data_IF_858613840827
#
_entry.id   IF_858613840827
#
_cell.length_a   1.000
_cell.length_b   1.000
_cell.length_c   1.000
_cell.angle_alpha   90.00
_cell.angle_beta   90.00
_cell.angle_gamma   90.00
#
_symmetry.space_group_name_H-M   'P 1'
#
loop_
_entity.id
_entity.type
_entity.pdbx_description
1 polymer ?
#
# COMPACT_ATOMS: atom_id res chain seq x y z
N UNK A 1 -4.97 8.08 6.01
CA UNK A 1 -3.66 8.28 4.87
C UNK A 1 -2.86 9.29 4.86
N UNK A 2 -1.69 9.27 4.22
CA UNK A 2 -0.61 10.27 4.54
C UNK A 2 -0.45 10.23 3.13
N UNK A 3 0.26 11.16 2.25
CA UNK A 3 0.53 11.14 1.25
C UNK A 3 2.43 11.38 0.91
N UNK A 4 2.58 9.85 -0.29
CA UNK A 4 3.65 9.41 -0.44
C UNK A 4 4.26 10.61 -1.00
N UNK A 5 5.75 11.12 -0.88
CA UNK A 5 6.12 11.16 -1.70
C UNK A 5 7.52 10.76 -2.37
N UNK A 6 7.50 10.30 -3.47
CA UNK A 6 8.18 9.16 -4.37
C UNK A 6 9.73 9.87 -4.07
N UNK A 7 10.51 9.07 -3.79
CA UNK A 7 12.33 9.31 -3.79
C UNK A 7 12.56 8.96 -5.23
N UNK A 8 13.86 8.13 -5.06
CA UNK A 8 14.69 7.73 -5.94
C UNK A 8 15.09 6.50 -5.39
N UNK A 9 14.65 5.26 -6.66
CA UNK A 9 14.98 4.18 -6.41
C UNK A 9 16.24 3.82 -6.58
N UNK A 10 16.27 2.92 -5.58
CA UNK A 10 17.93 2.82 -4.78
C UNK A 10 18.53 1.93 -5.99
N UNK A 11 19.85 2.18 -5.84
CA UNK A 11 21.12 2.06 -7.00
C UNK A 11 20.47 0.45 -7.25
N UNK A 12 20.23 -0.45 -6.11
CA UNK A 12 20.33 -1.63 -6.12
C UNK A 12 18.98 -2.55 -7.26
N UNK A 13 18.24 -1.85 -7.04
CA UNK A 13 16.86 -2.17 -7.57
C UNK A 13 17.12 -1.99 -9.01
N UNK A 14 17.76 -0.69 -9.47
CA UNK A 14 18.06 -0.41 -10.98
C UNK A 14 18.99 -1.51 -11.58
N UNK A 15 20.18 -1.86 -10.95
CA UNK A 15 20.72 -3.09 -11.02
C UNK A 15 20.21 -3.82 -11.76
N UNK A 16 19.26 -4.47 -10.82
CA UNK A 16 18.07 -5.81 -11.02
C UNK A 16 17.27 -5.96 -11.97
N UNK A 17 16.88 -4.55 -12.19
CA UNK A 17 15.62 -4.90 -13.13
C UNK A 17 15.98 -4.28 -14.37
N UNK A 18 17.43 -4.25 -14.53
CA UNK A 18 18.22 -3.91 -16.24
C UNK A 18 18.66 -5.18 -16.06
N UNK A 19 18.81 -6.51 -14.87
CA UNK A 19 19.01 -7.83 -15.89
C UNK A 19 18.05 -8.34 -16.69
N UNK A 20 18.77 -9.29 -17.75
CA UNK A 20 17.63 -9.74 -18.89
C UNK A 20 16.80 -10.57 -18.69
N UNK A 21 15.41 -10.71 -18.85
CA UNK A 21 14.45 -11.06 -18.51
C UNK A 21 13.72 -11.04 -16.65
N UNK A 22 14.69 -9.85 -16.28
CA UNK A 22 14.11 -9.61 -15.01
C UNK A 22 12.05 -9.44 -14.45
N UNK A 23 12.11 -10.49 -13.80
CA UNK A 23 10.48 -10.29 -13.32
C UNK A 23 10.76 -9.90 -11.83
N UNK A 24 9.53 -9.20 -10.99
CA UNK A 24 9.13 -8.56 -10.46
C UNK A 24 9.78 -9.78 -9.05
N UNK A 25 10.78 -9.51 -8.04
CA UNK A 25 10.91 -9.70 -6.71
C UNK A 25 11.36 -8.79 -5.67
N UNK A 26 10.78 -8.94 -4.77
CA UNK A 26 11.79 -8.20 -3.66
C UNK A 26 12.69 -8.48 -3.12
N UNK A 27 13.50 -7.28 -2.90
CA UNK A 27 15.11 -7.41 -2.07
C UNK A 27 15.23 -6.38 -1.17
N UNK A 28 16.12 -6.84 -0.09
CA UNK A 28 16.32 -6.02 0.80
C UNK A 28 16.14 -4.50 0.50
N UNK A 29 16.79 -3.92 -0.27
CA UNK A 29 17.33 -2.98 -0.48
C UNK A 29 15.52 -1.71 -0.92
N UNK A 30 15.17 -2.32 -2.11
CA UNK A 30 13.84 -2.53 -2.19
C UNK A 30 13.02 -1.74 -0.74
N UNK A 31 12.78 -3.22 -0.60
CA UNK A 31 12.23 -3.03 1.09
C UNK A 31 11.84 -1.27 1.73
N UNK A 32 13.50 -1.70 2.32
CA UNK A 32 14.31 -0.47 3.09
C UNK A 32 13.76 0.85 2.63
N UNK A 33 14.45 1.01 1.44
CA UNK A 33 13.74 2.14 0.38
C UNK A 33 12.27 2.92 0.66
N UNK A 34 11.46 1.54 0.53
CA UNK A 34 10.00 1.98 0.43
C UNK A 34 9.55 2.15 1.95
N UNK A 35 10.32 1.71 2.95
CA UNK A 35 10.44 1.92 4.15
C UNK A 35 10.52 3.51 4.64
N UNK A 36 11.74 3.50 4.12
CA UNK A 36 12.16 4.79 4.89
C UNK A 36 11.38 6.21 3.49
N UNK A 37 11.34 5.99 2.57
CA UNK A 37 10.20 7.13 2.04
C UNK A 37 8.74 7.23 2.53
N UNK A 38 8.52 6.10 3.29
CA UNK A 38 7.00 5.97 4.08
C UNK A 38 7.23 6.74 5.55
N UNK A 39 8.66 6.53 6.04
CA UNK A 39 8.21 6.61 7.34
C UNK A 39 8.02 5.21 8.69
N UNK A 40 8.09 4.41 7.90
CA UNK A 40 7.82 3.23 8.64
C UNK A 40 6.49 2.81 9.10
N UNK A 41 5.80 3.27 8.23
CA UNK A 41 4.21 3.05 7.92
C UNK A 41 3.39 2.65 6.41
N UNK A 42 2.66 1.76 6.77
CA UNK A 42 1.81 1.25 5.41
C UNK A 42 0.71 2.22 4.51
N UNK A 43 1.10 2.39 3.51
CA UNK A 43 -0.06 3.45 2.53
C UNK A 43 -0.78 3.78 2.63
N UNK A 44 -1.68 2.78 3.09
CA UNK A 44 -3.20 2.72 3.09
C UNK A 44 -3.65 3.38 4.37
N UNK A 45 -3.35 2.11 5.67
CA UNK A 45 -4.28 1.88 6.76
C UNK A 45 -2.89 2.76 8.25
N UNK A 46 -1.83 3.30 7.43
CA UNK A 46 -0.94 3.83 8.21
C UNK A 46 -0.58 3.02 9.60
N UNK A 47 -0.69 1.92 9.77
CA UNK A 47 0.06 0.80 10.67
C UNK A 47 1.44 0.81 10.95
N UNK A 48 2.60 1.20 11.86
CA UNK A 48 3.94 1.10 11.71
C UNK A 48 3.87 -0.63 11.15
N UNK A 49 4.88 -0.27 10.48
CA UNK A 49 5.37 -1.48 9.51
C UNK A 49 7.49 -1.41 10.34
N UNK A 50 7.87 -2.81 10.62
CA UNK A 50 7.11 -3.82 10.51
C UNK A 50 6.49 -4.44 11.88
N UNK A 51 5.05 -5.03 11.43
CA UNK A 51 3.87 -5.83 12.30
C UNK A 51 3.63 -6.92 12.10
N UNK A 52 3.02 -7.65 13.04
CA UNK A 52 2.98 -9.12 12.60
C UNK A 52 1.31 -9.29 12.60
N UNK A 53 0.40 -9.52 11.96
CA UNK A 53 -0.82 -10.47 11.66
C UNK A 53 -1.16 -11.61 12.75
N UNK A 54 -1.53 -11.89 13.98
CA UNK A 54 -1.82 -13.33 14.18
C UNK A 54 -0.60 -14.23 13.88
N UNK A 55 -0.16 -15.34 13.32
CA UNK A 55 0.90 -16.34 13.80
C UNK A 55 1.28 -16.14 12.68
N UNK A 56 1.22 -15.41 11.31
CA UNK A 56 2.14 -15.10 10.37
C UNK A 56 3.48 -14.54 10.10
N UNK A 57 4.79 -15.21 9.77
CA UNK A 57 5.50 -14.63 9.53
C UNK A 57 6.11 -13.62 8.40
N UNK A 58 4.71 -13.11 7.72
CA UNK A 58 5.17 -11.67 6.83
C UNK A 58 4.70 -10.34 8.57
N UNK A 59 5.70 -9.51 8.12
CA UNK A 59 5.99 -8.63 8.75
C UNK A 59 5.66 -6.81 7.59
N UNK A 60 5.67 -7.27 6.48
CA UNK A 60 4.98 -6.39 5.66
C UNK A 60 4.59 -7.08 4.21
N UNK A 61 4.39 -6.02 3.35
CA UNK A 61 4.05 -6.51 1.82
C UNK A 61 4.52 -5.50 1.18
N UNK A 62 5.06 -5.47 -0.47
CA UNK A 62 4.75 -4.73 -1.08
C UNK A 62 3.70 -4.92 -2.46
N UNK A 63 3.23 -3.56 -2.47
CA UNK A 63 1.57 -3.45 -3.50
C UNK A 63 2.08 -2.73 -4.76
N UNK A 64 1.93 -2.92 -5.78
CA UNK A 64 2.00 -2.46 -7.10
C UNK A 64 0.66 -1.70 -7.15
N UNK A 65 0.35 -0.17 -7.11
CA UNK A 65 -0.53 0.56 -7.62
C UNK A 65 -1.51 -0.30 -8.61
N UNK A 66 -0.89 -0.14 -9.92
CA UNK A 66 -1.52 -0.81 -10.68
C UNK A 66 -0.65 -2.42 -10.64
N UNK A 67 -1.99 -3.13 -10.59
CA UNK A 67 -1.55 -4.50 -9.95
C UNK A 67 -0.49 -5.34 -11.48
N UNK A 68 0.16 -6.01 -10.81
CA UNK A 68 0.96 -7.00 -11.58
C UNK A 68 0.34 -7.69 -12.70
N UNK A 69 -0.79 -8.79 -12.35
CA UNK A 69 -1.64 -9.22 -13.25
C UNK A 69 -2.57 -8.88 -14.31
N UNK A 70 -2.64 -7.60 -14.20
CA UNK A 70 -2.91 -6.72 -15.27
C UNK A 70 -2.46 -5.58 -15.50
N UNK A 71 -1.40 -5.29 -15.26
CA UNK A 71 -0.01 -4.46 -15.50
C UNK A 71 1.15 -5.07 -15.35
N UNK A 72 1.54 -5.74 -16.61
CA UNK A 72 2.79 -6.75 -16.12
C UNK A 72 3.97 -6.01 -16.54
N UNK A 73 3.24 -5.03 -17.69
CA UNK A 73 4.74 -4.09 -17.66
C UNK A 73 5.13 -2.78 -16.99
N UNK A 74 4.52 -2.33 -15.54
CA UNK A 74 4.76 -1.44 -14.20
C UNK A 74 5.09 -2.71 -13.71
N UNK A 75 5.45 -3.61 -13.53
CA UNK A 75 5.68 -4.76 -12.58
C UNK A 75 7.41 -4.63 -11.86
N UNK A 76 8.51 -3.64 -12.41
CA UNK A 76 9.85 -3.42 -12.00
C UNK A 76 9.69 -1.84 -11.64
N UNK A 77 8.29 -1.14 -11.72
CA UNK A 77 8.03 0.54 -11.95
C UNK A 77 8.04 1.05 -10.20
N UNK A 78 9.71 1.26 -9.82
CA UNK A 78 9.38 1.71 -8.48
C UNK A 78 8.77 2.74 -8.35
N UNK A 79 7.96 3.81 -9.12
CA UNK A 79 6.94 4.63 -8.60
C UNK A 79 5.59 3.79 -8.51
N UNK A 80 5.24 2.70 -8.94
CA UNK A 80 4.48 1.82 -8.83
C UNK A 80 4.18 1.04 -7.48
N UNK A 81 4.81 1.12 -6.55
CA UNK A 81 5.34 0.30 -5.78
C UNK A 81 5.23 1.10 -4.33
N UNK A 82 4.44 0.48 -3.26
CA UNK A 82 4.02 1.07 -1.95
C UNK A 82 4.43 0.19 -1.11
N UNK A 83 4.74 0.22 -0.05
CA UNK A 83 4.77 -0.80 1.22
C UNK A 83 3.58 -0.77 1.78
N UNK A 84 3.31 -2.10 2.22
CA UNK A 84 1.65 -1.92 3.07
C UNK A 84 1.81 -3.10 4.27
N UNK A 85 1.17 -3.02 5.33
CA UNK A 85 1.09 -4.03 6.43
C UNK A 85 0.82 -5.44 5.67
N UNK A 86 0.75 -6.42 6.99
CA UNK A 86 0.71 -7.61 6.43
C UNK A 86 -1.34 -7.94 5.95
N UNK A 87 -1.65 -7.28 6.60
CA UNK A 87 -3.11 -6.72 5.86
C UNK A 87 -4.07 -8.36 6.47
N UNK A 88 -4.02 -8.56 7.76
CA UNK A 88 -4.73 -9.74 8.22
C UNK A 88 -4.93 -9.76 9.55
N UNK A 89 -5.87 -8.96 10.03
CA UNK A 89 -5.90 -9.08 11.41
C UNK A 89 -7.50 -10.18 11.97
N UNK A 90 -7.22 -11.23 12.70
CA UNK A 90 -8.00 -12.16 13.07
C UNK A 90 -8.78 -12.90 11.39
N UNK A 91 -7.76 -13.08 10.61
CA UNK A 91 -8.53 -13.29 9.28
C UNK A 91 -9.44 -12.13 8.49
N UNK A 92 -9.33 -11.04 8.97
CA UNK A 92 -10.24 -10.26 8.21
C UNK A 92 -9.38 -9.43 6.95
N UNK A 93 -9.09 -9.12 6.02
CA UNK A 93 -8.47 -8.69 5.10
C UNK A 93 -8.34 -7.51 4.87
N UNK A 94 -7.68 -6.40 4.92
CA UNK A 94 -7.69 -5.15 4.95
C UNK A 94 -5.94 -4.45 3.80
N UNK A 95 -6.23 -3.29 3.16
CA UNK A 95 -4.77 -3.25 2.52
C UNK A 95 -4.68 -3.74 1.08
N UNK A 96 -3.40 -4.17 1.02
CA UNK A 96 -2.64 -5.18 -0.32
C UNK A 96 -3.19 -6.43 -0.27
N UNK A 97 -3.41 -6.99 0.94
CA UNK A 97 -3.72 -8.04 1.18
C UNK A 97 -5.60 -8.72 0.90
N UNK A 98 -6.44 -7.46 1.22
CA UNK A 98 -7.65 -7.27 0.54
C UNK A 98 -8.13 -6.89 -0.85
N UNK A 99 -7.10 -5.62 -1.25
CA UNK A 99 -6.74 -5.56 -2.76
C UNK A 99 -6.85 -6.36 -3.79
N UNK A 100 -5.22 -7.60 -3.47
CA UNK A 100 -5.25 -8.81 -4.41
C UNK A 100 -5.28 -8.05 -5.79
N UNK A 101 -5.58 -8.64 -6.90
CA UNK A 101 -6.07 -7.88 -8.23
C UNK A 101 -7.19 -7.28 -8.65
N UNK A 102 -7.56 -6.26 -7.29
CA UNK A 102 -8.62 -5.50 -7.54
C UNK A 102 -8.09 -4.14 -7.91
N UNK A 103 -8.76 -2.96 -8.30
CA UNK A 103 -7.94 -2.03 -8.59
C UNK A 103 -8.53 -1.02 -8.26
N UNK A 104 -7.66 0.36 -7.88
CA UNK A 104 -8.28 1.38 -7.43
C UNK A 104 -7.41 2.47 -8.10
N UNK A 105 -8.35 3.51 -8.34
CA UNK A 105 -8.49 4.39 -9.53
C UNK A 105 -7.64 6.22 -8.44
N UNK A 106 -7.77 5.71 -7.46
CA UNK A 106 -6.67 7.15 -6.56
C UNK A 106 -5.12 6.75 -6.25
N UNK A 107 -4.56 7.75 -6.21
CA UNK A 107 -3.11 7.53 -6.27
C UNK A 107 -2.37 8.10 -5.05
N UNK A 108 -1.98 7.01 -3.64
CA UNK A 108 -1.79 7.80 -2.21
C UNK A 108 -0.38 8.58 -2.82
N UNK A 109 -0.28 9.37 -4.03
CA UNK A 109 0.74 10.07 -3.80
C UNK A 109 0.15 11.34 -4.96
N UNK A 110 -0.46 11.16 -5.36
CA UNK A 110 -1.46 12.74 -5.28
C UNK A 110 -2.10 13.53 -4.15
N UNK A 111 -1.77 14.51 -4.20
CA UNK A 111 -2.53 15.50 -3.28
C UNK A 111 -4.06 16.05 -3.26
N UNK A 112 -4.28 15.72 -4.55
CA UNK A 112 -5.74 15.75 -5.04
C UNK A 112 -6.86 14.77 -4.24
N UNK A 113 -6.55 13.78 -4.90
CA UNK A 113 -6.76 12.74 -3.79
C UNK A 113 -6.73 12.98 -1.94
N UNK A 114 -5.56 13.32 -1.88
CA UNK A 114 -5.38 13.78 -0.21
C UNK A 114 -6.52 14.42 0.43
N UNK A 115 -6.89 15.56 -0.64
CA UNK A 115 -7.50 17.05 -0.03
C UNK A 115 -8.74 16.24 0.19
N UNK A 116 -9.38 15.49 -0.73
CA UNK A 116 -11.11 14.44 -0.25
C UNK A 116 -11.13 13.32 0.85
N UNK A 117 -10.21 13.15 1.29
CA UNK A 117 -10.11 12.61 2.56
C UNK A 117 -10.83 13.62 3.52
N UNK A 118 -12.04 12.75 4.46
CA UNK A 118 -12.27 12.98 5.82
C UNK A 118 -12.20 11.93 6.51
N UNK A 119 -11.66 11.99 8.21
CA UNK A 119 -11.64 11.60 9.55
C UNK A 119 -12.97 11.72 10.25
N UNK A 120 -13.73 11.11 10.88
CA UNK A 120 -14.19 10.89 11.87
C UNK A 120 -13.76 10.85 13.50
N UNK A 121 -13.85 11.99 14.15
CA UNK A 121 -13.08 11.78 15.01
C UNK A 121 -14.02 10.66 16.15
N UNK A 122 -14.97 10.55 15.93
CA UNK A 122 -15.73 9.76 16.82
C UNK A 122 -15.46 8.30 16.64
N UNK A 123 -14.55 7.33 15.83
CA UNK A 123 -14.59 6.34 15.57
C UNK A 123 -13.31 6.28 14.02
N UNK A 124 -12.54 6.66 13.94
CA UNK A 124 -12.02 7.02 12.81
C UNK A 124 -12.31 6.51 11.80
N UNK A 125 -13.13 6.50 11.57
CA UNK A 125 -13.53 6.44 9.96
C UNK A 125 -12.87 7.03 9.10
N UNK A 126 -12.89 6.69 8.18
CA UNK A 126 -12.03 6.99 6.77
C UNK A 126 -12.90 7.71 5.45
N UNK A 127 -13.13 8.22 5.09
CA UNK A 127 -14.10 8.74 4.05
C UNK A 127 -13.37 9.98 2.88
N UNK A 128 -13.83 9.44 1.65
CA UNK A 128 -13.80 10.62 0.72
C UNK A 128 -15.32 11.35 -0.03
N UNK A 129 -14.30 12.14 -0.24
CA UNK A 129 -15.48 12.88 -0.49
C UNK A 129 -16.41 12.98 -2.50
N UNK A 130 -15.07 12.11 -2.68
CA UNK A 130 -15.57 11.39 -4.45
C UNK A 130 -15.73 9.83 -3.65
N UNK A 131 -17.21 9.59 -4.60
CA UNK A 131 -17.82 8.37 -4.04
C UNK A 131 -17.17 7.44 -4.86
N UNK A 132 -16.49 7.24 -5.85
CA UNK A 132 -15.69 6.27 -6.75
C UNK A 132 -14.49 5.94 -5.71
N UNK A 133 -13.90 6.69 -5.19
CA UNK A 133 -12.78 6.69 -4.30
C UNK A 133 -13.01 6.49 -2.71
N UNK A 134 -14.50 6.41 -2.07
CA UNK A 134 -14.92 5.99 -1.12
C UNK A 134 -14.90 4.57 -1.03
N UNK A 135 -16.19 4.59 -2.39
CA UNK A 135 -16.42 2.79 -2.52
C UNK A 135 -14.69 1.82 -2.75
N UNK A 136 -13.89 2.72 -3.42
CA UNK A 136 -12.26 1.93 -3.01
C UNK A 136 -12.13 1.23 -2.02
N UNK A 137 -12.26 2.96 -1.43
CA UNK A 137 -11.90 2.76 0.67
C UNK A 137 -12.24 1.64 1.14
N UNK A 138 -13.26 1.25 0.65
CA UNK A 138 -14.46 0.54 1.87
C UNK A 138 -14.46 -1.11 1.01
N UNK A 139 -14.55 -0.95 -0.06
CA UNK A 139 -15.12 -1.91 -0.87
C UNK A 139 -13.70 -2.96 -1.10
N UNK A 140 -12.81 -2.06 -1.42
CA UNK A 140 -11.25 -2.97 -2.61
C UNK A 140 -10.31 -2.93 -0.90
N UNK A 141 -10.19 -2.07 -0.86
CA UNK A 141 -8.92 -2.01 0.56
C UNK A 141 -9.49 -2.34 2.28
N UNK A 142 -11.03 -2.08 2.27
CA UNK A 142 -11.69 -2.52 3.74
C UNK A 142 -11.04 -1.92 5.01
N UNK A 143 -10.79 -0.40 4.60
CA UNK A 143 -9.83 0.31 5.69
C UNK A 143 -10.82 0.95 6.81
N UNK A 144 -12.51 0.54 6.92
CA UNK A 144 -13.23 0.81 7.72
C UNK A 144 -13.56 -0.27 8.58
N UNK A 145 -12.67 -0.92 8.26
CA UNK A 145 -12.40 -2.53 8.97
C UNK A 145 -12.89 -2.18 10.83
N UNK A 146 -13.84 -3.17 11.80
CA UNK A 146 -13.62 -2.66 12.75
C UNK A 146 -12.40 -2.93 13.73
N UNK A 147 -11.71 -3.75 13.14
CA UNK A 147 -9.98 -4.15 13.78
C UNK A 147 -8.89 -2.94 13.53
N UNK A 148 -9.29 -2.40 12.50
CA UNK A 148 -8.57 -1.77 12.06
C UNK A 148 -8.98 -0.16 12.61
N UNK A 149 -10.41 0.06 12.68
CA UNK A 149 -10.44 1.45 13.97
C UNK A 149 -10.39 1.29 15.35
N UNK A 150 -10.23 -0.01 15.78
CA UNK A 150 -9.63 -0.29 17.37
C UNK A 150 -8.74 -0.20 17.56
N UNK A 151 -7.74 0.09 16.30
CA UNK A 151 -6.23 -0.03 16.59
C UNK A 151 -5.59 1.35 16.56
#
# INVERSE_FOLDING_TARGET
>A
MKRIIKGREPKKWTEYKNTPGAQYKSIPELVDSLLEEQGAICAYCMRRIPCKDGNSSETHRIDHISCQSNHPEDQLNYNNMVICCPGAIDNDFHCDKKKGAGNITFSPFDINFMNTLRYKSSDGTIESTNNIWNNEINEVLNLNNRLLKAN
#
